data_IF_501871614035
#
_entry.id   IF_501871614035
#
_cell.length_a   1.000
_cell.length_b   1.000
_cell.length_c   1.000
_cell.angle_alpha   90.00
_cell.angle_beta   90.00
_cell.angle_gamma   90.00
#
_symmetry.space_group_name_H-M   'P 1'
#
loop_
_entity.id
_entity.type
_entity.pdbx_description
1 polymer ?
#
# COMPACT_ATOMS: atom_id res chain seq x y z
N UNK A 1 -59.64 -42.93 42.49
CA UNK A 1 -58.90 -41.79 41.91
C UNK A 1 -58.04 -40.81 40.81
N UNK A 2 -58.71 -40.26 40.25
CA UNK A 2 -58.13 -39.35 38.86
C UNK A 2 -57.53 -38.45 38.93
N UNK A 3 -56.01 -38.31 38.59
CA UNK A 3 -55.65 -37.13 38.32
C UNK A 3 -54.78 -36.99 36.94
N UNK A 4 -55.67 -35.63 35.98
CA UNK A 4 -55.40 -35.61 34.74
C UNK A 4 -54.14 -34.66 34.98
N UNK A 5 -53.33 -34.53 34.09
CA UNK A 5 -52.26 -33.17 33.45
C UNK A 5 -52.79 -32.41 33.42
N UNK A 6 -52.51 -31.53 33.40
CA UNK A 6 -52.94 -29.80 33.47
C UNK A 6 -52.08 -30.02 31.82
N UNK A 7 -52.04 -29.35 30.54
CA UNK A 7 -51.32 -28.91 29.56
C UNK A 7 -51.08 -27.18 29.70
N UNK A 8 -50.47 -26.43 29.59
CA UNK A 8 -50.28 -25.29 29.72
C UNK A 8 -49.83 -24.32 28.08
N UNK A 9 -50.94 -23.63 28.19
CA UNK A 9 -50.62 -23.11 26.34
C UNK A 9 -49.19 -22.68 26.34
N UNK A 10 -48.33 -22.94 25.17
CA UNK A 10 -47.37 -22.39 24.55
C UNK A 10 -47.57 -21.16 23.89
N UNK A 11 -47.19 -20.03 24.63
CA UNK A 11 -47.23 -18.70 23.91
C UNK A 11 -46.30 -18.53 23.23
N UNK A 12 -46.71 -17.95 21.38
CA UNK A 12 -46.12 -18.10 20.22
C UNK A 12 -45.34 -16.82 20.51
N UNK A 13 -44.12 -16.63 19.87
CA UNK A 13 -43.59 -15.42 19.79
C UNK A 13 -43.27 -14.70 18.47
N UNK A 14 -43.81 -13.81 18.73
CA UNK A 14 -43.73 -12.71 17.83
C UNK A 14 -43.12 -12.28 16.57
N UNK A 15 -43.44 -12.52 14.69
CA UNK A 15 -42.51 -12.84 13.83
C UNK A 15 -42.58 -11.40 13.54
N UNK A 16 -42.31 -10.49 13.68
CA UNK A 16 -41.74 -8.81 14.15
C UNK A 16 -40.31 -8.70 13.89
N UNK A 17 -39.76 -8.64 12.71
CA UNK A 17 -38.34 -7.70 12.73
C UNK A 17 -37.64 -9.04 11.93
N UNK A 18 -37.44 -8.45 10.52
CA UNK A 18 -36.49 -8.82 9.24
C UNK A 18 -36.89 -8.37 8.14
N UNK A 19 -37.56 -6.63 8.17
CA UNK A 19 -37.36 -6.64 7.16
C UNK A 19 -36.47 -5.31 6.43
N UNK A 20 -35.37 -5.57 7.20
CA UNK A 20 -33.92 -4.40 6.46
C UNK A 20 -33.13 -5.42 5.72
N UNK A 21 -33.15 -6.00 5.58
CA UNK A 21 -31.94 -6.78 4.60
C UNK A 21 -32.58 -6.85 2.96
N UNK A 22 -33.39 -6.46 2.68
CA UNK A 22 -33.54 -6.92 0.64
C UNK A 22 -33.60 -5.26 0.51
N UNK A 23 -33.20 -4.22 1.19
CA UNK A 23 -32.80 -2.82 0.25
C UNK A 23 -31.95 -2.53 -0.18
N UNK A 24 -30.43 -3.05 -0.26
CA UNK A 24 -29.39 -3.07 -0.39
C UNK A 24 -28.83 -4.04 -1.41
N UNK A 25 -29.42 -4.53 -1.96
CA UNK A 25 -28.65 -5.23 -3.27
C UNK A 25 -29.59 -4.99 -4.66
N UNK A 26 -30.49 -4.47 -4.80
CA UNK A 26 -31.67 -3.48 -6.19
C UNK A 26 -30.72 -2.65 -6.74
N UNK A 27 -29.77 -2.17 -6.16
CA UNK A 27 -29.02 -0.82 -6.41
C UNK A 27 -27.79 -0.34 -7.41
N UNK A 28 -27.58 -1.48 -8.48
CA UNK A 28 -26.59 -1.56 -8.95
C UNK A 28 -26.86 -2.32 -10.56
N UNK A 29 -28.39 -2.45 -11.21
CA UNK A 29 -28.12 -2.92 -12.52
C UNK A 29 -28.93 -1.86 -12.93
N UNK A 30 -28.93 -0.61 -13.26
CA UNK A 30 -29.19 0.58 -14.08
C UNK A 30 -28.36 1.50 -14.15
N UNK A 31 -27.68 1.18 -15.52
CA UNK A 31 -27.29 2.28 -15.99
C UNK A 31 -26.28 1.41 -17.60
N UNK A 32 -28.04 1.86 -18.92
CA UNK A 32 -27.96 1.92 -19.59
C UNK A 32 -26.33 1.97 -20.65
N UNK A 33 -26.13 1.70 -22.01
CA UNK A 33 -25.54 2.17 -23.15
C UNK A 33 -25.77 3.83 -23.50
N UNK A 34 -24.59 4.51 -23.51
CA UNK A 34 -24.70 5.40 -24.27
C UNK A 34 -23.82 5.15 -25.40
N UNK A 35 -24.17 5.03 -26.57
CA UNK A 35 -23.32 5.53 -27.91
C UNK A 35 -22.78 6.32 -28.21
N UNK A 36 -21.83 6.83 -28.58
CA UNK A 36 -21.15 8.07 -28.83
C UNK A 36 -20.41 7.74 -30.45
N UNK A 37 -21.11 8.89 -31.24
CA UNK A 37 -20.43 9.22 -32.87
C UNK A 37 -19.43 9.83 -32.84
N UNK A 38 -18.68 9.68 -33.70
CA UNK A 38 -17.60 10.12 -34.51
C UNK A 38 -17.64 11.73 -34.86
N UNK A 39 -16.96 12.92 -34.76
CA UNK A 39 -16.87 13.61 -35.65
C UNK A 39 -15.39 14.47 -34.86
N UNK A 40 -14.70 14.62 -36.16
CA UNK A 40 -13.53 15.41 -35.76
C UNK A 40 -14.05 16.75 -36.64
N UNK A 41 -12.95 17.66 -36.01
CA UNK A 41 -12.83 19.24 -37.24
C UNK A 41 -11.39 19.99 -36.83
N UNK A 42 -10.74 20.07 -37.76
CA UNK A 42 -8.99 20.54 -37.96
C UNK A 42 -9.30 21.82 -37.11
N UNK A 43 -8.29 22.54 -36.87
CA UNK A 43 -7.36 23.79 -36.73
C UNK A 43 -7.97 24.75 -36.05
N UNK A 44 -6.80 26.04 -35.43
CA UNK A 44 -5.81 26.73 -35.64
C UNK A 44 -5.23 26.92 -34.54
N UNK A 45 -3.77 27.41 -34.41
CA UNK A 45 -3.18 28.03 -33.18
C UNK A 45 -3.41 29.05 -33.06
N UNK A 46 -3.29 29.18 -31.60
CA UNK A 46 -2.72 30.90 -31.26
C UNK A 46 -1.93 30.75 -29.47
N UNK A 47 -1.07 31.48 -29.51
CA UNK A 47 -0.01 31.28 -28.33
C UNK A 47 -0.62 32.03 -27.21
N UNK A 48 -0.40 32.00 -26.08
CA UNK A 48 -0.87 32.67 -24.77
C UNK A 48 -0.03 31.89 -23.69
N UNK A 49 1.00 32.36 -23.18
CA UNK A 49 1.57 32.53 -22.04
C UNK A 49 0.83 32.42 -20.91
N UNK A 50 0.98 31.36 -19.87
CA UNK A 50 0.18 31.93 -18.40
C UNK A 50 1.50 31.13 -17.82
N UNK A 51 2.18 31.33 -16.95
CA UNK A 51 3.00 31.02 -16.31
C UNK A 51 1.86 30.75 -15.01
N UNK A 52 1.72 29.55 -14.56
CA UNK A 52 1.30 29.12 -14.03
C UNK A 52 2.07 27.83 -13.05
N UNK A 53 2.50 28.08 -11.86
CA UNK A 53 2.68 26.94 -11.06
C UNK A 53 1.68 25.76 -10.94
N UNK A 54 1.47 25.14 -11.97
CA UNK A 54 1.01 23.45 -11.68
C UNK A 54 1.52 22.82 -10.62
N UNK A 55 0.93 22.76 -9.57
CA UNK A 55 1.46 21.65 -8.67
C UNK A 55 0.86 20.53 -9.44
N UNK A 56 0.83 19.60 -9.92
CA UNK A 56 0.54 18.63 -10.96
C UNK A 56 0.30 17.59 -9.48
N UNK A 57 -1.20 18.20 -8.99
CA UNK A 57 -2.18 17.37 -8.45
C UNK A 57 -2.01 15.80 -9.12
N UNK A 58 -1.46 14.71 -8.73
CA UNK A 58 -1.05 13.37 -9.63
C UNK A 58 -2.35 13.39 -9.36
N UNK A 59 -3.16 13.13 -10.61
CA UNK A 59 -4.14 12.53 -10.94
C UNK A 59 -4.04 11.19 -11.01
N UNK A 60 -4.08 10.56 -9.81
CA UNK A 60 -4.14 9.36 -9.93
C UNK A 60 -4.76 8.73 -10.70
N UNK A 61 -4.36 7.45 -11.74
CA UNK A 61 -5.23 7.32 -12.70
C UNK A 61 -6.44 6.63 -12.01
N UNK A 62 -7.58 6.87 -12.72
CA UNK A 62 -9.10 6.78 -12.53
C UNK A 62 -9.23 4.93 -12.15
N UNK A 63 -8.26 4.20 -12.65
CA UNK A 63 -8.21 2.71 -12.55
C UNK A 63 -7.58 2.65 -11.07
N UNK A 64 -6.70 2.93 -10.72
CA UNK A 64 -6.40 2.53 -9.45
C UNK A 64 -6.89 3.35 -8.16
N UNK A 65 -8.02 3.77 -8.66
CA UNK A 65 -9.59 4.35 -7.12
C UNK A 65 -10.50 3.39 -7.66
N UNK A 66 -10.90 3.22 -9.01
CA UNK A 66 -11.81 1.97 -9.05
C UNK A 66 -11.36 0.75 -8.30
N UNK A 67 -10.11 0.45 -8.74
CA UNK A 67 -9.51 -0.82 -8.13
C UNK A 67 -9.63 -0.64 -6.10
N UNK A 68 -8.71 0.48 -6.11
CA UNK A 68 -9.00 0.52 -3.99
C UNK A 68 -10.69 0.35 -3.82
N UNK A 69 -11.34 1.18 -4.50
CA UNK A 69 -12.97 1.80 -3.83
C UNK A 69 -13.14 -0.21 -4.35
N UNK A 70 -13.23 -1.17 -5.44
CA UNK A 70 -13.78 -2.12 -5.37
C UNK A 70 -13.18 -3.14 -4.68
N UNK A 71 -12.17 -3.23 -4.42
CA UNK A 71 -11.20 -4.64 -3.09
C UNK A 71 -11.75 -3.31 -1.52
N UNK A 72 -12.21 -2.74 -1.48
CA UNK A 72 -12.76 -1.80 0.35
C UNK A 72 -14.46 -1.93 0.04
N UNK A 73 -14.89 -1.96 -0.88
CA UNK A 73 -16.24 -2.81 -1.11
C UNK A 73 -16.70 -3.87 -0.72
N UNK A 74 -15.82 -4.76 -1.30
CA UNK A 74 -15.64 -6.65 -1.31
C UNK A 74 -14.69 -6.93 0.56
N UNK A 75 -13.89 -5.97 1.01
CA UNK A 75 -13.43 -6.38 2.64
C UNK A 75 -15.01 -5.83 3.34
N UNK A 76 -15.48 -4.97 3.01
CA UNK A 76 -16.68 -4.51 3.78
C UNK A 76 -17.61 -5.56 3.99
N UNK A 77 -17.72 -6.63 2.97
CA UNK A 77 -18.64 -7.54 2.81
C UNK A 77 -17.76 -8.97 4.12
N UNK A 78 -16.78 -9.29 4.01
CA UNK A 78 -15.68 -9.52 5.10
C UNK A 78 -17.10 -10.14 5.99
N UNK A 79 -16.65 -9.54 6.63
CA UNK A 79 -17.23 -9.31 8.47
C UNK A 79 -18.39 -9.68 8.79
N UNK A 80 -19.67 -9.17 8.11
CA UNK A 80 -20.83 -9.45 8.04
C UNK A 80 -21.35 -10.66 7.93
N UNK A 81 -20.51 -11.43 6.40
CA UNK A 81 -20.80 -12.79 5.99
C UNK A 81 -19.85 -13.91 7.41
N UNK A 82 -18.87 -13.16 8.05
CA UNK A 82 -18.76 -14.28 8.95
C UNK A 82 -19.09 -14.46 9.75
N UNK A 83 -19.87 -13.12 10.47
CA UNK A 83 -21.26 -13.22 11.73
C UNK A 83 -22.27 -13.83 11.20
N UNK A 84 -22.75 -13.86 10.00
CA UNK A 84 -23.64 -14.72 9.45
C UNK A 84 -22.92 -16.45 9.45
N UNK A 85 -22.37 -16.57 9.23
CA UNK A 85 -21.46 -17.94 9.59
C UNK A 85 -21.96 -18.29 10.43
N UNK A 86 -21.15 -17.81 11.52
CA UNK A 86 -21.27 -18.03 13.13
C UNK A 86 -22.76 -18.22 13.51
N UNK A 87 -23.68 -17.35 13.02
CA UNK A 87 -24.79 -17.62 13.56
C UNK A 87 -25.55 -18.88 13.00
N UNK A 88 -25.45 -19.48 11.79
CA UNK A 88 -25.78 -20.44 10.70
C UNK A 88 -25.35 -21.50 11.98
N UNK A 89 -24.03 -21.70 12.21
CA UNK A 89 -23.55 -22.76 12.73
C UNK A 89 -24.27 -22.40 14.13
N UNK A 90 -24.14 -21.56 14.57
CA UNK A 90 -25.14 -21.79 16.10
C UNK A 90 -26.81 -22.01 15.93
N UNK A 91 -27.35 -21.74 14.91
CA UNK A 91 -29.01 -22.17 14.67
C UNK A 91 -28.61 -23.89 14.17
N UNK A 92 -27.54 -24.20 13.69
CA UNK A 92 -27.43 -25.48 13.26
C UNK A 92 -27.18 -26.36 14.64
N UNK A 93 -26.50 -26.00 15.39
CA UNK A 93 -26.15 -26.53 16.62
C UNK A 93 -27.49 -26.77 17.55
N UNK A 94 -28.61 -25.89 17.57
CA UNK A 94 -29.72 -25.69 18.03
C UNK A 94 -30.50 -26.41 17.43
N UNK A 95 -30.76 -27.00 16.27
CA UNK A 95 -31.46 -27.50 15.70
C UNK A 95 -31.44 -28.62 16.01
N UNK A 96 -29.94 -29.46 15.98
CA UNK A 96 -29.63 -30.66 15.96
C UNK A 96 -30.06 -31.34 18.03
N UNK A 97 -29.54 -30.28 18.68
CA UNK A 97 -30.05 -30.16 20.01
C UNK A 97 -31.33 -30.84 20.19
N UNK A 98 -32.24 -29.81 19.39
CA UNK A 98 -33.82 -30.39 19.55
C UNK A 98 -34.26 -31.68 18.55
N UNK A 99 -33.62 -32.44 18.00
CA UNK A 99 -33.42 -33.26 17.06
C UNK A 99 -34.19 -33.14 15.85
N UNK A 100 -34.18 -31.77 15.58
CA UNK A 100 -34.73 -31.29 13.91
C UNK A 100 -33.49 -31.58 12.48
N UNK A 101 -33.19 -32.65 12.89
CA UNK A 101 -32.24 -32.81 11.97
C UNK A 101 -32.34 -32.62 10.36
N UNK A 102 -33.29 -32.65 10.18
CA UNK A 102 -33.41 -32.34 8.43
C UNK A 102 -33.57 -30.74 8.50
N UNK A 103 -34.36 -30.27 9.19
CA UNK A 103 -33.68 -28.45 9.22
C UNK A 103 -32.35 -27.95 9.46
N UNK A 104 -31.89 -28.86 9.99
CA UNK A 104 -29.82 -28.74 10.48
C UNK A 104 -29.33 -28.96 9.91
N UNK A 105 -29.56 -29.80 8.73
CA UNK A 105 -29.12 -30.16 6.97
C UNK A 105 -29.08 -29.50 6.20
N UNK A 106 -30.26 -29.05 5.98
CA UNK A 106 -30.46 -27.49 5.30
C UNK A 106 -29.69 -26.61 6.05
N UNK A 107 -30.04 -25.92 7.11
CA UNK A 107 -28.92 -25.05 7.88
C UNK A 107 -27.56 -24.90 6.87
N UNK A 108 -27.31 -26.56 7.47
CA UNK A 108 -25.51 -26.98 7.19
C UNK A 108 -25.27 -26.42 5.21
N UNK A 109 -26.09 -26.82 4.50
CA UNK A 109 -25.89 -26.54 3.14
C UNK A 109 -25.86 -25.01 3.06
N UNK A 110 -26.79 -23.99 3.51
CA UNK A 110 -26.69 -22.52 3.51
C UNK A 110 -25.30 -22.32 3.87
N UNK A 111 -24.57 -22.42 5.20
CA UNK A 111 -23.40 -22.38 5.84
C UNK A 111 -22.32 -22.59 4.66
N UNK A 112 -22.20 -24.01 4.02
CA UNK A 112 -21.53 -24.59 3.18
C UNK A 112 -21.28 -23.65 1.87
N UNK A 113 -22.65 -23.12 1.40
CA UNK A 113 -22.37 -22.19 0.12
C UNK A 113 -22.00 -20.39 0.28
N UNK A 114 -22.11 -20.20 1.92
CA UNK A 114 -21.55 -18.88 2.19
C UNK A 114 -20.22 -19.27 2.26
N UNK A 115 -19.77 -20.47 2.92
CA UNK A 115 -18.35 -20.58 2.93
C UNK A 115 -17.74 -20.30 1.68
N UNK A 116 -18.73 -21.06 0.49
CA UNK A 116 -17.63 -21.17 -0.99
C UNK A 116 -18.13 -19.40 -1.32
N UNK A 117 -18.79 -18.71 -1.08
CA UNK A 117 -18.89 -17.00 -1.15
C UNK A 117 -18.25 -16.40 -0.30
N UNK A 118 -17.44 -16.65 0.56
CA UNK A 118 -16.41 -16.16 1.19
C UNK A 118 -15.18 -16.56 0.60
N UNK A 119 -14.36 -17.60 0.54
CA UNK A 119 -13.53 -18.14 -0.42
C UNK A 119 -13.71 -17.26 -1.55
N UNK A 120 -14.56 -17.32 -2.42
CA UNK A 120 -14.81 -16.29 -3.91
C UNK A 120 -14.18 -14.69 -3.67
N UNK A 121 -14.70 -14.30 -2.40
CA UNK A 121 -14.37 -13.01 -2.13
C UNK A 121 -13.29 -12.81 -1.73
N UNK A 122 -12.73 -13.56 -1.06
CA UNK A 122 -10.70 -13.65 -0.36
C UNK A 122 -10.57 -13.89 -1.47
N UNK A 123 -10.32 -14.62 -2.75
CA UNK A 123 -9.23 -14.54 -4.06
C UNK A 123 -9.64 -13.52 -5.01
N UNK A 124 -10.57 -13.15 -4.94
CA UNK A 124 -11.04 -11.69 -5.54
C UNK A 124 -10.28 -10.65 -4.54
N UNK A 125 -10.30 -10.22 -3.52
CA UNK A 125 -9.70 -9.64 -3.20
C UNK A 125 -8.20 -9.75 -3.47
N UNK A 126 -7.29 -10.56 -3.47
CA UNK A 126 -5.98 -11.01 -3.67
C UNK A 126 -5.67 -10.49 -5.01
N UNK A 127 -6.80 -10.73 -5.99
CA UNK A 127 -6.50 -10.33 -7.00
C UNK A 127 -6.15 -9.11 -7.79
N UNK A 128 -7.03 -8.31 -6.80
CA UNK A 128 -6.92 -6.81 -6.95
C UNK A 128 -6.21 -6.35 -6.32
N UNK A 129 -5.96 -6.74 -5.15
CA UNK A 129 -3.92 -6.08 -4.92
C UNK A 129 -2.93 -6.69 -5.77
N UNK A 130 -3.03 -7.46 -6.14
CA UNK A 130 -1.85 -7.95 -6.78
C UNK A 130 -2.23 -6.76 -8.20
N UNK A 131 -2.96 -6.43 -8.80
CA UNK A 131 -3.40 -5.37 -9.80
C UNK A 131 -3.39 -4.47 -9.25
N UNK A 132 -3.35 -3.65 -8.39
CA UNK A 132 -3.37 -2.57 -7.62
C UNK A 132 -1.66 -2.19 -7.64
N UNK A 133 -1.25 -3.43 -6.91
CA UNK A 133 0.20 -2.83 -7.01
C UNK A 133 1.10 -3.05 -8.45
N UNK A 134 0.65 -4.03 -9.24
CA UNK A 134 0.93 -4.07 -10.69
C UNK A 134 0.72 -2.33 -10.85
N UNK A 135 -0.23 -1.98 -10.95
CA UNK A 135 -0.48 -0.25 -11.66
C UNK A 135 0.24 0.66 -10.52
N UNK A 136 0.47 0.29 -9.56
CA UNK A 136 1.24 1.42 -8.72
C UNK A 136 2.95 1.36 -9.05
N UNK A 137 3.44 0.25 -9.33
CA UNK A 137 5.00 0.10 -9.95
C UNK A 137 4.72 0.61 -11.52
N UNK A 138 3.68 0.73 -12.50
CA UNK A 138 3.96 1.12 -13.49
C UNK A 138 3.43 2.70 -13.32
N UNK A 139 3.05 3.39 -12.67
CA UNK A 139 2.49 4.64 -12.41
C UNK A 139 4.29 5.54 -11.88
N UNK A 140 4.49 4.23 -11.29
CA UNK A 140 6.18 5.19 -10.61
C UNK A 140 7.01 5.85 -11.54
N UNK A 141 7.68 7.30 -11.05
CA UNK A 141 8.47 7.59 -12.04
C UNK A 141 9.84 7.05 -11.82
N UNK A 142 10.63 6.70 -13.00
CA UNK A 142 11.70 6.09 -13.58
C UNK A 142 12.73 6.41 -12.26
N UNK A 143 12.92 7.81 -11.61
CA UNK A 143 13.84 7.85 -10.56
C UNK A 143 12.97 9.10 -9.48
N UNK A 144 13.16 8.00 -8.61
CA UNK A 144 12.56 8.80 -7.21
C UNK A 144 13.63 9.43 -6.55
N UNK A 145 13.53 10.98 -6.52
CA UNK A 145 14.58 11.83 -5.77
C UNK A 145 13.68 11.69 -4.12
N UNK A 146 14.95 11.54 -3.27
CA UNK A 146 14.64 11.96 -2.00
C UNK A 146 15.62 13.44 -1.32
N UNK A 147 14.79 14.10 -1.03
CA UNK A 147 14.16 15.82 -0.54
C UNK A 147 15.80 15.41 0.48
N UNK A 148 17.01 16.07 -0.01
CA UNK A 148 17.88 15.90 1.67
C UNK A 148 17.77 17.11 2.52
N UNK A 149 16.56 18.10 2.13
CA UNK A 149 15.68 18.96 2.96
C UNK A 149 15.17 18.19 4.50
N UNK A 150 14.21 17.20 3.81
CA UNK A 150 13.34 16.75 4.13
C UNK A 150 14.24 14.91 5.21
N UNK A 151 15.27 15.67 4.98
CA UNK A 151 16.53 14.15 5.92
C UNK A 151 16.10 14.52 7.80
N UNK A 152 16.13 13.49 8.67
CA UNK A 152 16.20 13.51 9.71
C UNK A 152 17.63 13.41 9.83
N UNK A 153 18.81 13.81 10.39
CA UNK A 153 20.01 14.42 10.73
C UNK A 153 20.10 13.76 11.84
N UNK A 154 21.12 12.43 12.13
CA UNK A 154 21.55 12.58 13.45
C UNK A 154 23.18 12.95 13.34
N UNK A 155 23.92 13.85 13.19
CA UNK A 155 25.55 14.03 13.42
C UNK A 155 25.72 14.82 12.19
N UNK A 156 25.18 14.55 10.58
CA UNK A 156 25.88 15.57 9.69
C UNK A 156 24.90 16.82 9.94
N UNK A 157 25.09 17.52 9.06
CA UNK A 157 25.12 18.96 8.66
C UNK A 157 24.46 18.90 7.60
N UNK A 158 23.26 19.89 7.18
CA UNK A 158 22.71 20.09 6.24
C UNK A 158 23.64 21.74 6.05
N UNK A 159 23.82 22.00 4.65
CA UNK A 159 24.21 22.95 4.22
C UNK A 159 23.49 24.03 3.06
N UNK A 160 22.85 24.93 3.61
CA UNK A 160 21.13 25.42 2.67
C UNK A 160 22.01 26.11 1.44
N UNK A 161 23.19 26.45 1.42
CA UNK A 161 23.50 27.35 0.61
C UNK A 161 24.17 26.19 -0.97
N UNK A 162 24.46 25.24 -0.05
CA UNK A 162 25.21 24.18 -1.18
C UNK A 162 24.47 23.21 -1.47
N UNK A 163 23.28 23.19 -0.77
CA UNK A 163 22.00 21.99 -0.63
C UNK A 163 22.69 20.52 -0.99
N UNK A 164 23.65 20.71 0.04
CA UNK A 164 24.56 19.26 0.15
C UNK A 164 24.53 19.03 2.27
N UNK A 165 24.71 17.83 2.37
CA UNK A 165 25.13 16.79 3.64
C UNK A 165 26.57 16.81 3.74
N UNK A 166 26.78 17.11 4.72
CA UNK A 166 28.61 17.40 5.46
C UNK A 166 28.40 17.08 6.66
N UNK A 167 29.52 17.31 7.18
CA UNK A 167 30.18 16.66 8.55
C UNK A 167 29.96 15.30 9.07
N UNK A 168 29.79 14.27 8.49
CA UNK A 168 29.56 12.95 8.82
C UNK A 168 31.02 12.53 8.91
N UNK A 169 31.67 12.58 10.67
CA UNK A 169 32.93 12.93 11.35
C UNK A 169 32.90 11.75 12.26
N UNK A 170 32.07 10.71 12.40
CA UNK A 170 32.01 9.51 13.23
C UNK A 170 31.18 8.73 12.48
N UNK A 171 32.10 7.15 12.45
CA UNK A 171 31.24 6.28 12.97
C UNK A 171 29.69 6.13 13.44
N UNK A 172 28.77 5.41 13.14
CA UNK A 172 27.41 5.86 13.42
C UNK A 172 26.71 6.89 13.40
N UNK A 173 27.14 8.16 12.32
CA UNK A 173 26.46 9.38 11.84
C UNK A 173 25.56 8.88 11.19
N UNK A 174 24.03 9.54 10.84
CA UNK A 174 23.30 9.09 10.17
C UNK A 174 22.23 10.05 9.48
N UNK A 175 21.84 9.53 8.67
CA UNK A 175 20.80 10.45 7.65
C UNK A 175 19.05 9.32 7.45
N UNK A 176 18.19 10.12 7.49
CA UNK A 176 17.00 9.01 7.67
C UNK A 176 15.99 9.59 7.20
N UNK A 177 15.16 8.79 5.61
CA UNK A 177 13.97 9.54 4.91
C UNK A 177 13.00 8.99 5.64
N UNK A 178 11.98 9.32 5.55
CA UNK A 178 10.61 8.67 5.29
C UNK A 178 9.97 8.39 3.71
N UNK A 179 10.11 7.06 3.39
CA UNK A 179 9.98 6.57 2.12
C UNK A 179 8.12 7.30 1.46
N UNK A 180 8.07 7.39 0.03
CA UNK A 180 6.39 7.82 0.17
C UNK A 180 5.81 7.14 -0.65
N UNK A 181 5.32 6.00 0.61
CA UNK A 181 4.55 4.57 0.24
C UNK A 181 5.10 4.22 -1.17
N UNK A 182 6.48 3.52 -1.05
CA UNK A 182 6.91 2.80 -2.45
C UNK A 182 6.20 1.71 -2.23
N UNK A 183 6.01 0.78 -3.67
CA UNK A 183 5.40 -0.59 -3.61
C UNK A 183 6.83 -1.36 -3.38
N UNK A 184 6.38 -2.57 -2.37
CA UNK A 184 7.37 -3.74 -2.55
C UNK A 184 8.41 -3.91 -3.71
N UNK A 185 9.77 -3.89 -3.54
CA UNK A 185 10.23 -4.21 -4.57
C UNK A 185 11.91 -4.08 -4.59
N UNK A 186 12.65 -4.28 -5.62
CA UNK A 186 13.92 -4.13 -5.71
C UNK A 186 14.11 -2.57 -6.15
N UNK A 187 15.17 -2.07 -5.32
CA UNK A 187 15.40 -0.37 -6.14
C UNK A 187 16.83 -0.11 -5.79
N UNK A 188 17.74 -0.03 -7.26
CA UNK A 188 18.66 0.51 -7.34
C UNK A 188 18.92 1.77 -6.47
N UNK A 189 20.16 1.96 -5.73
CA UNK A 189 20.06 3.38 -5.19
C UNK A 189 21.64 3.83 -5.69
N UNK A 190 21.24 5.27 -5.90
CA UNK A 190 22.38 5.81 -6.64
C UNK A 190 22.72 7.07 -5.47
N UNK A 191 23.96 7.40 -5.34
CA UNK A 191 24.37 8.45 -4.38
C UNK A 191 25.21 9.45 -5.54
N UNK A 192 24.73 10.87 -5.31
CA UNK A 192 25.24 11.95 -5.78
C UNK A 192 26.00 12.43 -4.56
N UNK A 193 27.38 12.35 -4.90
CA UNK A 193 28.28 13.09 -3.73
C UNK A 193 29.48 13.08 -4.22
N UNK A 194 30.16 14.04 -3.37
CA UNK A 194 31.73 14.61 -3.77
C UNK A 194 32.46 13.95 -2.00
N UNK A 195 33.81 13.58 -2.42
CA UNK A 195 34.51 13.00 -1.42
C UNK A 195 36.15 13.60 -1.66
N UNK A 196 36.71 14.49 -0.71
CA UNK A 196 37.97 14.93 -1.38
C UNK A 196 39.15 13.82 -1.07
N UNK A 197 40.17 13.89 -1.82
CA UNK A 197 41.22 13.42 -1.77
C UNK A 197 41.75 12.56 -0.60
N UNK A 198 41.47 12.62 0.76
CA UNK A 198 41.64 12.54 2.46
C UNK A 198 40.52 11.95 2.96
N UNK A 199 39.29 12.12 1.94
CA UNK A 199 38.11 11.75 2.88
C UNK A 199 38.18 10.03 2.29
N UNK A 200 37.08 10.02 3.05
CA UNK A 200 36.27 8.33 2.43
C UNK A 200 35.60 7.70 3.80
N UNK A 201 35.70 6.35 3.53
CA UNK A 201 34.97 5.24 4.24
C UNK A 201 34.03 4.70 3.40
N UNK A 202 33.36 3.73 4.57
CA UNK A 202 32.32 2.67 4.25
C UNK A 202 30.86 3.43 4.52
N UNK A 203 29.88 3.34 4.08
CA UNK A 203 28.50 3.76 4.01
C UNK A 203 27.62 2.83 3.77
N UNK A 204 26.69 2.64 4.87
CA UNK A 204 25.58 1.49 5.18
C UNK A 204 24.61 2.55 4.66
N UNK A 205 23.28 1.67 3.85
CA UNK A 205 22.45 1.95 3.77
C UNK A 205 21.25 0.73 3.61
N UNK A 206 20.01 0.93 4.82
CA UNK A 206 19.42 0.00 5.18
C UNK A 206 17.67 0.74 5.00
N UNK A 207 17.04 -0.57 4.94
CA UNK A 207 15.60 -0.15 4.84
C UNK A 207 15.27 -1.35 6.61
N UNK A 208 14.07 -1.36 6.98
CA UNK A 208 13.93 -1.79 8.28
C UNK A 208 14.40 -3.31 8.29
N UNK A 209 14.34 -4.07 7.00
CA UNK A 209 15.14 -5.76 6.80
C UNK A 209 16.28 -5.92 6.36
N UNK A 210 16.96 -4.86 5.32
CA UNK A 210 17.82 -5.05 4.35
C UNK A 210 18.31 -3.97 4.70
N UNK A 211 19.84 -4.23 3.93
CA UNK A 211 20.38 -3.14 4.22
C UNK A 211 22.21 -3.73 3.13
N UNK A 212 22.94 -2.46 2.65
CA UNK A 212 23.61 -2.67 1.37
C UNK A 212 24.62 -1.71 1.94
N UNK A 213 26.03 -2.19 1.31
CA UNK A 213 27.40 -1.13 2.40
C UNK A 213 28.20 -1.11 0.79
N UNK A 214 28.57 0.14 0.87
CA UNK A 214 29.25 0.46 -0.33
C UNK A 214 30.67 1.42 -0.08
N UNK A 215 31.65 1.03 -0.35
CA UNK A 215 33.19 1.76 -0.29
C UNK A 215 33.09 3.27 -0.70
N UNK A 216 33.41 4.41 0.11
CA UNK A 216 33.30 6.10 -0.97
C UNK A 216 34.36 6.28 -1.64
N UNK A 217 34.55 6.25 -3.00
CA UNK A 217 35.90 6.23 -3.70
C UNK A 217 36.41 8.17 -3.52
N UNK A 218 37.07 8.56 -3.62
CA UNK A 218 37.44 9.97 -4.04
C UNK A 218 37.21 10.36 -5.22
N UNK A 219 36.55 11.87 -5.30
CA UNK A 219 36.48 11.93 -6.67
C UNK A 219 37.19 13.36 -6.96
N UNK A 220 38.18 12.88 -7.99
CA UNK A 220 39.20 14.01 -8.45
C UNK A 220 38.20 15.41 -9.21
N UNK A 221 37.22 15.36 -10.04
CA UNK A 221 37.04 16.28 -10.86
C UNK A 221 35.61 16.80 -10.42
N UNK A 222 35.08 17.01 -9.17
CA UNK A 222 33.73 17.24 -8.64
C UNK A 222 32.64 16.30 -8.23
N UNK A 223 31.85 16.29 -7.79
CA UNK A 223 30.52 14.98 -7.52
C UNK A 223 30.75 14.65 -8.60
N UNK A 224 30.33 12.80 -8.18
CA UNK A 224 29.82 12.06 -8.81
C UNK A 224 28.41 11.18 -8.38
N UNK A 225 27.61 10.30 -9.28
CA UNK A 225 27.05 9.66 -9.21
C UNK A 225 27.79 8.16 -9.41
N UNK A 226 27.70 7.22 -7.80
CA UNK A 226 27.68 6.07 -7.86
C UNK A 226 26.67 5.25 -7.25
N UNK A 227 26.33 4.28 -7.77
CA UNK A 227 25.60 3.40 -7.62
C UNK A 227 25.99 2.15 -6.64
N UNK A 228 25.19 2.22 -5.54
CA UNK A 228 25.44 1.11 -4.26
C UNK A 228 25.40 -0.32 -4.56
N UNK A 229 23.42 -0.64 -5.14
CA UNK A 229 23.51 -1.84 -5.81
C UNK A 229 21.82 -1.87 -5.34
N UNK A 230 21.24 -3.21 -5.33
CA UNK A 230 19.99 -3.06 -5.49
C UNK A 230 18.95 -3.27 -3.99
N UNK A 231 18.61 -2.20 -3.26
CA UNK A 231 17.78 -2.83 -1.94
C UNK A 231 16.94 -2.85 -2.31
N UNK A 232 15.96 -3.92 -1.57
CA UNK A 232 14.88 -4.16 -1.18
C UNK A 232 14.15 -3.70 -0.61
N UNK A 233 13.44 -3.28 -0.83
CA UNK A 233 12.28 -2.31 -0.18
C UNK A 233 11.39 -3.22 0.18
N UNK A 234 10.60 -3.45 1.43
CA UNK A 234 9.57 -4.09 1.80
C UNK A 234 8.70 -3.73 2.50
N UNK A 235 8.66 -2.12 2.87
CA UNK A 235 7.58 -0.99 3.33
C UNK A 235 7.91 0.23 3.00
N UNK A 236 7.09 0.74 2.18
CA UNK A 236 7.25 1.98 1.54
C UNK A 236 6.93 3.03 2.01
N UNK A 237 5.97 2.71 3.17
CA UNK A 237 6.50 3.93 3.78
C UNK A 237 7.31 4.00 5.38
N UNK A 238 8.14 2.87 5.16
CA UNK A 238 9.15 2.89 6.62
C UNK A 238 10.12 3.83 6.23
N UNK A 239 11.23 4.14 6.95
CA UNK A 239 12.69 4.62 7.25
C UNK A 239 13.97 4.02 6.17
N UNK A 240 14.27 5.20 5.36
CA UNK A 240 15.40 4.74 4.62
C UNK A 240 16.70 5.67 5.65
N UNK A 241 17.57 4.49 5.64
CA UNK A 241 18.45 5.43 6.53
C UNK A 241 20.19 4.90 5.84
N UNK A 242 20.98 5.89 5.83
CA UNK A 242 22.32 6.47 5.54
C UNK A 242 23.14 6.56 6.53
N UNK A 243 23.66 5.36 7.15
CA UNK A 243 24.93 5.14 8.26
C UNK A 243 26.54 5.49 8.03
N UNK A 244 27.30 6.25 8.37
CA UNK A 244 28.86 5.75 8.05
C UNK A 244 28.90 4.53 9.11
N UNK A 245 29.51 3.50 8.31
CA UNK A 245 30.14 2.79 8.65
C UNK A 245 31.55 3.14 9.48
N UNK A 246 32.26 3.28 8.48
CA UNK A 246 34.03 3.85 9.02
C UNK A 246 33.65 5.13 8.15
N UNK A 247 34.89 5.80 8.79
CA UNK A 247 35.07 7.71 8.71
C UNK A 247 36.65 7.28 8.60
N UNK A 248 37.18 7.78 7.45
CA UNK A 248 38.83 8.01 6.93
C UNK A 248 38.97 10.04 7.24
N UNK A 249 39.71 9.93 8.84
CA UNK A 249 40.02 11.58 9.03
C UNK A 249 39.05 12.10 9.63
N UNK A 250 38.10 13.12 8.89
CA UNK A 250 37.26 14.10 9.21
C UNK A 250 36.02 13.85 8.82
N UNK A 251 35.57 13.49 7.59
CA UNK A 251 34.67 13.50 6.90
C UNK A 251 34.31 12.31 5.76
N UNK A 252 32.78 11.20 5.82
CA UNK A 252 32.41 10.75 4.78
C UNK A 252 32.81 11.23 3.46
N UNK A 253 31.84 12.00 3.29
CA UNK A 253 32.00 12.79 1.62
C UNK A 253 30.77 13.86 2.04
N UNK A 254 30.27 14.71 1.07
CA UNK A 254 29.83 15.60 0.41
C UNK A 254 28.11 15.18 0.16
N UNK A 255 27.27 14.76 0.76
CA UNK A 255 25.99 14.13 -0.06
C UNK A 255 24.85 15.37 -0.57
N UNK A 256 25.19 15.18 -2.31
CA UNK A 256 24.20 16.33 -2.64
C UNK A 256 23.20 15.69 -3.46
N UNK A 257 22.95 14.63 -3.25
CA UNK A 257 21.37 13.62 -3.78
C UNK A 257 21.39 11.91 -3.43
N UNK A 258 19.96 11.68 -3.09
CA UNK A 258 19.66 10.09 -3.20
C UNK A 258 18.32 9.92 -4.16
N UNK A 259 18.80 9.07 -5.12
CA UNK A 259 17.98 8.71 -6.32
C UNK A 259 17.67 6.96 -6.22
N UNK A 260 16.28 6.62 -5.67
CA UNK A 260 15.70 5.51 -5.82
C UNK A 260 15.12 4.58 -7.48
N UNK A 261 16.41 3.51 -8.32
CA UNK A 261 15.69 3.84 -9.06
C UNK A 261 14.84 1.90 -9.19
N UNK A 262 13.75 2.03 -9.79
CA UNK A 262 12.66 0.58 -9.72
C UNK A 262 13.93 -0.62 -10.60
N UNK A 263 14.39 -1.26 -10.07
CA UNK A 263 15.23 -2.32 -10.68
C UNK A 263 14.38 -3.58 -11.92
N UNK A 264 12.95 -3.84 -10.97
CA UNK A 264 12.36 -4.05 -12.10
C UNK A 264 11.16 -3.84 -12.64
N UNK A 265 11.36 -3.33 -13.92
CA UNK A 265 10.18 -3.01 -15.30
C UNK A 265 10.49 -3.63 -16.13
#
# INVERSE_FOLDING_TARGET
MSLSPRLSPLSRPCLGGCQWLLAMVACLCGLSMISSPAAAPKATAAAASNDAEDVPEVLEPLELRQLIFHRELLQSCLDPLKAHLSDLARLTTQLAASRRYEDALRIQKEQHDRELDLERISREILLLESREKSLRTALLPGRIILPLEKALLNGPRYDEKKKEITDWSRAGDSVEWKLPDLPSGGYEVILHYECSAVEGGRLEVAEDSYHLSGLMDTTLRGPEAKNLGTLKITRGDGPLRLTASTVVKRNLMHLRGVELIPANR
#
